data_IF_204695131715
#
_entry.id   IF_204695131715
#
_cell.length_a   1.000
_cell.length_b   1.000
_cell.length_c   1.000
_cell.angle_alpha   90.00
_cell.angle_beta   90.00
_cell.angle_gamma   90.00
#
_symmetry.space_group_name_H-M   'P 1'
#
loop_
_entity.id
_entity.type
_entity.pdbx_description
1 polymer ?
#
# COMPACT_ATOMS: atom_id res chain seq x y z
N UNK A 1 65.76 32.13 41.81
CA UNK A 1 65.67 31.32 40.77
C UNK A 1 64.19 31.51 39.78
N UNK A 2 64.31 32.16 39.05
CA UNK A 2 63.23 33.23 37.92
C UNK A 2 62.59 31.65 37.37
N UNK A 3 60.90 32.06 37.24
CA UNK A 3 59.91 31.58 36.29
C UNK A 3 58.33 32.30 36.29
N UNK A 4 58.83 33.06 34.83
CA UNK A 4 57.80 34.37 34.81
C UNK A 4 56.11 33.56 34.25
N UNK A 5 55.52 34.87 34.59
CA UNK A 5 54.24 35.09 34.25
C UNK A 5 54.32 35.12 31.92
N UNK A 6 53.52 34.49 31.48
CA UNK A 6 52.95 34.94 30.41
C UNK A 6 51.92 33.75 30.27
N UNK A 7 51.07 33.62 28.87
CA UNK A 7 49.85 34.36 28.82
C UNK A 7 48.56 34.00 28.03
N UNK A 8 47.22 33.95 28.52
CA UNK A 8 46.63 34.40 28.20
C UNK A 8 46.32 33.13 26.53
N UNK A 9 45.65 32.46 26.18
CA UNK A 9 45.58 31.34 25.00
C UNK A 9 44.76 30.66 24.86
N UNK A 10 43.03 29.69 25.65
CA UNK A 10 42.77 28.73 25.30
C UNK A 10 40.92 29.27 25.15
N UNK A 11 40.52 30.00 24.92
CA UNK A 11 39.54 30.39 24.64
C UNK A 11 38.93 30.79 23.02
N UNK A 12 40.26 31.13 22.27
CA UNK A 12 40.07 31.70 20.82
C UNK A 12 40.66 30.15 19.48
N UNK A 13 40.05 29.14 20.15
CA UNK A 13 40.55 27.98 19.14
C UNK A 13 39.51 27.15 18.91
N UNK A 14 38.12 27.69 19.17
CA UNK A 14 37.25 26.61 19.19
C UNK A 14 36.38 27.28 18.13
N UNK A 15 36.39 28.89 17.68
CA UNK A 15 35.70 29.53 16.61
C UNK A 15 35.58 29.77 15.66
N UNK A 16 37.13 29.18 14.99
CA UNK A 16 37.89 29.66 13.62
C UNK A 16 37.76 28.13 13.19
N UNK A 17 36.90 27.30 13.18
CA UNK A 17 37.04 26.06 12.06
C UNK A 17 35.45 25.94 11.03
N UNK A 18 34.42 26.88 11.77
CA UNK A 18 33.27 27.23 11.58
C UNK A 18 33.12 27.91 10.42
N UNK A 19 34.15 28.17 10.11
CA UNK A 19 33.82 29.79 8.79
C UNK A 19 34.62 29.57 7.01
N UNK A 20 35.28 28.89 7.18
CA UNK A 20 35.91 28.51 5.92
C UNK A 20 36.71 27.02 5.33
N UNK A 21 35.52 26.28 5.06
CA UNK A 21 35.97 25.36 3.95
C UNK A 21 34.69 25.23 3.28
N UNK A 22 33.98 26.07 2.63
CA UNK A 22 32.83 26.51 1.42
C UNK A 22 33.44 25.44 0.28
N UNK A 23 33.32 24.14 0.49
CA UNK A 23 33.55 23.39 -1.02
C UNK A 23 33.72 22.22 -0.82
N UNK A 24 33.84 20.88 -1.30
CA UNK A 24 33.77 19.83 -1.32
C UNK A 24 33.57 19.02 0.07
N UNK A 25 32.22 18.23 -0.25
CA UNK A 25 32.10 17.71 0.73
C UNK A 25 32.30 16.03 0.39
N UNK A 26 32.30 15.03 2.13
CA UNK A 26 31.84 13.62 1.99
C UNK A 26 31.77 13.55 3.49
N UNK A 27 30.53 12.82 3.99
CA UNK A 27 30.14 11.92 4.98
C UNK A 27 30.14 12.49 6.01
N UNK A 28 28.90 12.13 6.89
CA UNK A 28 28.00 11.12 7.41
C UNK A 28 27.12 11.16 7.86
N UNK A 29 25.50 11.54 7.43
CA UNK A 29 24.41 11.56 8.55
C UNK A 29 23.53 10.46 8.49
N UNK A 30 23.14 9.86 9.06
CA UNK A 30 22.41 8.66 9.24
C UNK A 30 21.16 9.55 8.26
N UNK A 31 20.72 9.13 6.97
CA UNK A 31 19.79 9.56 6.34
C UNK A 31 17.91 8.72 6.92
N UNK A 32 17.78 9.34 7.54
CA UNK A 32 15.70 8.76 7.59
C UNK A 32 15.64 8.84 5.92
N UNK A 33 15.41 7.65 6.09
CA UNK A 33 14.81 7.11 4.08
C UNK A 33 13.66 8.48 4.15
N UNK A 34 13.33 8.96 2.98
CA UNK A 34 11.99 9.79 2.87
C UNK A 34 10.82 8.93 2.22
N UNK A 35 10.03 8.47 3.13
CA UNK A 35 8.85 8.10 2.57
C UNK A 35 8.93 8.71 0.96
N UNK A 36 8.76 7.06 -0.03
CA UNK A 36 8.59 7.13 -1.22
C UNK A 36 7.52 8.23 -1.91
N UNK A 37 7.43 9.22 -1.81
CA UNK A 37 6.49 10.07 -2.49
C UNK A 37 6.46 10.11 -4.04
N UNK A 38 5.23 9.94 -4.67
CA UNK A 38 5.54 9.54 -6.15
C UNK A 38 6.43 10.83 -6.68
N UNK A 39 7.22 10.05 -7.26
CA UNK A 39 8.49 10.96 -7.82
C UNK A 39 8.07 10.45 -9.22
N UNK A 40 7.15 11.01 -10.21
CA UNK A 40 7.20 11.38 -11.61
C UNK A 40 8.71 11.36 -12.12
N UNK A 41 9.63 10.72 -12.75
CA UNK A 41 10.83 10.46 -12.83
C UNK A 41 11.87 9.56 -13.96
N UNK A 42 10.95 8.89 -14.98
CA UNK A 42 11.28 8.50 -16.37
C UNK A 42 10.11 8.61 -16.76
N UNK A 43 10.21 8.75 -18.33
CA UNK A 43 9.25 8.30 -19.47
C UNK A 43 8.72 6.97 -19.63
N UNK A 44 8.23 6.38 -18.52
CA UNK A 44 8.29 4.71 -18.66
C UNK A 44 6.70 4.79 -18.26
N UNK A 45 5.42 4.92 -19.49
CA UNK A 45 4.41 5.00 -19.20
C UNK A 45 3.78 3.71 -19.70
N UNK A 46 3.40 2.36 -18.14
CA UNK A 46 2.71 1.53 -18.79
C UNK A 46 1.37 1.35 -18.58
N UNK A 47 1.32 0.36 -19.29
CA UNK A 47 -0.58 -0.10 -19.45
C UNK A 47 -1.30 -1.42 -18.87
N UNK A 48 -2.03 -1.30 -18.10
CA UNK A 48 -2.82 -2.41 -18.17
C UNK A 48 -3.75 -2.85 -19.20
N UNK A 49 -3.40 -3.88 -19.86
CA UNK A 49 -4.25 -4.10 -21.39
C UNK A 49 -4.72 -5.32 -20.53
N UNK A 50 -6.20 -5.37 -20.67
CA UNK A 50 -7.11 -7.09 -20.27
C UNK A 50 -7.20 -7.48 -21.91
N UNK A 51 -7.12 -8.69 -21.32
CA UNK A 51 -7.44 -9.58 -23.26
C UNK A 51 -9.20 -9.25 -23.16
N UNK A 52 -10.18 -9.27 -22.44
CA UNK A 52 -11.46 -8.66 -22.35
C UNK A 52 -11.25 -7.67 -21.17
N UNK A 53 -12.55 -6.83 -21.69
CA UNK A 53 -13.07 -5.52 -20.72
C UNK A 53 -14.19 -6.22 -20.43
N UNK A 54 -15.23 -7.48 -20.86
CA UNK A 54 -16.31 -7.21 -20.22
C UNK A 54 -16.41 -9.15 -20.14
N UNK A 55 -16.99 -9.27 -18.80
CA UNK A 55 -16.90 -10.96 -18.78
C UNK A 55 -18.03 -11.33 -17.86
N UNK A 56 -18.34 -12.70 -18.00
CA UNK A 56 -19.04 -13.24 -17.63
C UNK A 56 -19.70 -12.78 -15.72
N UNK A 57 -20.31 -12.79 -15.29
CA UNK A 57 -20.13 -13.41 -13.43
C UNK A 57 -20.74 -14.74 -13.16
N UNK A 58 -19.52 -15.21 -12.38
CA UNK A 58 -19.34 -16.28 -11.64
C UNK A 58 -17.90 -16.06 -10.79
N UNK A 59 -18.48 -17.33 -9.79
CA UNK A 59 -17.18 -17.46 -8.81
C UNK A 59 -15.54 -17.77 -9.29
N UNK A 60 -15.58 -18.22 -9.86
CA UNK A 60 -14.11 -18.47 -10.52
C UNK A 60 -13.71 -18.21 -12.26
N UNK A 61 -13.91 -16.85 -12.19
CA UNK A 61 -13.79 -16.26 -13.85
C UNK A 61 -11.95 -15.81 -14.34
N UNK A 62 -12.04 -16.52 -15.31
CA UNK A 62 -10.52 -16.12 -15.32
C UNK A 62 -10.50 -14.82 -15.99
N UNK A 63 -10.07 -13.96 -15.23
CA UNK A 63 -8.90 -12.73 -15.50
C UNK A 63 -7.38 -13.23 -16.05
N UNK A 64 -7.33 -12.62 -17.24
CA UNK A 64 -6.19 -12.44 -18.22
C UNK A 64 -5.69 -11.16 -18.92
N UNK A 65 -4.56 -10.62 -18.49
CA UNK A 65 -4.05 -9.32 -19.19
C UNK A 65 -2.71 -9.71 -19.40
N UNK A 66 -2.32 -8.46 -19.79
CA UNK A 66 -0.61 -7.96 -20.06
C UNK A 66 -0.26 -6.48 -18.90
N UNK A 67 1.13 -6.36 -18.75
CA UNK A 67 1.67 -5.25 -18.67
C UNK A 67 2.44 -4.84 -19.90
N UNK A 68 1.98 -3.42 -20.18
CA UNK A 68 3.02 -2.97 -21.48
C UNK A 68 3.57 -1.83 -21.43
N UNK A 69 4.57 -1.64 -21.58
CA UNK A 69 5.88 -0.69 -21.37
C UNK A 69 5.57 0.09 -22.32
N UNK A 70 5.82 1.44 -22.26
CA UNK A 70 5.87 2.43 -22.80
C UNK A 70 6.33 2.26 -24.78
N UNK A 71 6.50 1.28 -25.44
CA UNK A 71 6.81 1.02 -26.42
C UNK A 71 5.62 0.05 -27.11
N UNK A 72 4.79 -0.80 -26.10
CA UNK A 72 3.74 -1.75 -26.20
C UNK A 72 4.10 -3.12 -26.02
N UNK A 73 5.04 -2.82 -25.46
CA UNK A 73 5.98 -4.71 -25.22
C UNK A 73 5.75 -4.77 -24.08
N UNK A 74 5.26 -6.50 -23.94
CA UNK A 74 4.97 -6.98 -22.49
C UNK A 74 6.13 -6.81 -21.32
N UNK A 75 6.11 -6.13 -20.01
CA UNK A 75 7.32 -6.29 -19.85
C UNK A 75 7.39 -7.46 -18.84
N UNK A 76 8.51 -8.50 -18.63
CA UNK A 76 8.99 -9.84 -18.60
C UNK A 76 9.93 -9.38 -17.42
N UNK A 77 10.42 -8.66 -16.61
CA UNK A 77 11.07 -8.36 -15.41
C UNK A 77 10.63 -7.87 -14.10
N UNK A 78 10.11 -8.38 -13.20
CA UNK A 78 9.64 -8.08 -12.12
C UNK A 78 10.04 -8.14 -10.70
N UNK A 79 10.55 -7.38 -9.97
CA UNK A 79 10.88 -7.31 -8.54
C UNK A 79 9.77 -8.05 -7.38
N UNK A 80 10.00 -8.76 -6.49
CA UNK A 80 9.22 -9.67 -5.42
C UNK A 80 9.21 -8.50 -4.71
N UNK A 81 8.29 -7.93 -4.26
CA UNK A 81 7.68 -7.15 -3.18
C UNK A 81 6.46 -7.67 -2.38
N UNK A 82 6.57 -8.23 -1.34
CA UNK A 82 5.41 -8.69 0.07
C UNK A 82 5.11 -10.51 -0.40
N UNK A 83 6.60 -10.69 -1.03
CA UNK A 83 6.11 -12.19 -1.66
C UNK A 83 5.61 -12.96 -2.75
N UNK A 84 4.96 -11.40 -3.72
CA UNK A 84 4.86 -11.34 -5.24
C UNK A 84 5.04 -10.70 -5.78
N UNK A 85 5.31 -11.29 -6.84
CA UNK A 85 5.57 -9.97 -8.10
C UNK A 85 4.72 -9.20 -8.51
N UNK A 86 3.32 -9.11 -8.36
CA UNK A 86 2.43 -8.17 -8.71
C UNK A 86 1.10 -8.51 -7.82
N UNK A 87 -0.05 -7.28 -6.92
CA UNK A 87 -0.58 -7.12 -6.76
C UNK A 87 -1.95 -6.83 -7.74
N UNK A 88 -2.80 -7.70 -7.87
CA UNK A 88 -4.09 -7.38 -8.40
C UNK A 88 -5.38 -7.00 -7.48
N UNK A 89 -5.62 -5.50 -7.82
CA UNK A 89 -6.83 -5.24 -6.95
C UNK A 89 -7.96 -4.76 -7.94
N UNK A 90 -9.39 -5.80 -7.57
CA UNK A 90 -10.17 -5.90 -8.42
C UNK A 90 -11.30 -5.08 -7.27
N UNK A 91 -11.98 -3.70 -7.93
CA UNK A 91 -12.56 -3.06 -6.76
C UNK A 91 -14.06 -2.47 -7.86
N UNK A 92 -15.24 -2.92 -7.07
CA UNK A 92 -16.45 -2.21 -8.09
C UNK A 92 -16.50 -1.20 -8.20
N UNK A 93 -17.67 -0.22 -8.47
CA UNK A 93 -17.12 1.25 -8.71
C UNK A 93 -18.30 1.96 -7.76
N UNK A 94 -18.86 0.99 -7.38
CA UNK A 94 -19.52 1.53 -5.59
C UNK A 94 -18.94 1.03 -4.65
N UNK A 95 -17.77 0.21 -5.05
CA UNK A 95 -16.61 0.17 -3.81
C UNK A 95 -17.05 -0.98 -2.92
N UNK A 96 -18.77 -1.73 -2.98
CA UNK A 96 -19.30 -3.02 -2.65
C UNK A 96 -18.89 -4.14 -3.06
N UNK A 97 -17.80 -4.23 -3.79
CA UNK A 97 -17.42 -5.72 -3.82
C UNK A 97 -15.52 -5.49 -4.13
N UNK A 98 -14.62 -5.91 -3.37
CA UNK A 98 -13.16 -6.29 -3.24
C UNK A 98 -12.42 -7.39 -3.18
N UNK A 99 -11.33 -7.48 -4.18
CA UNK A 99 -10.50 -8.92 -4.50
C UNK A 99 -9.26 -8.20 -4.34
N UNK A 100 -8.41 -8.75 -3.51
CA UNK A 100 -6.53 -8.64 -3.74
C UNK A 100 -6.26 -10.26 -3.88
N UNK A 101 -5.55 -10.26 -5.19
CA UNK A 101 -5.00 -11.35 -5.65
C UNK A 101 -3.99 -10.99 -6.12
N UNK A 102 -3.11 -12.37 -6.56
CA UNK A 102 -1.99 -12.68 -6.78
C UNK A 102 -1.82 -13.60 -8.45
N UNK A 103 -2.09 -12.83 -9.42
CA UNK A 103 -1.64 -13.54 -10.43
C UNK A 103 -0.84 -13.94 -10.65
N UNK A 104 -0.48 -15.19 -11.48
CA UNK A 104 1.03 -15.71 -11.94
C UNK A 104 1.30 -15.32 -13.34
N UNK A 105 2.03 -14.95 -13.57
CA UNK A 105 3.19 -14.39 -14.98
C UNK A 105 3.29 -15.85 -15.49
N UNK A 106 3.02 -16.31 -17.20
CA UNK A 106 3.50 -17.09 -17.94
C UNK A 106 4.41 -16.89 -18.92
N UNK A 107 5.32 -17.75 -19.94
CA UNK A 107 6.33 -17.90 -20.15
C UNK A 107 6.39 -16.45 -21.80
N UNK A 108 4.99 -16.40 -22.26
CA UNK A 108 4.43 -15.90 -22.86
C UNK A 108 4.13 -14.16 -22.34
N UNK A 109 4.21 -14.06 -21.33
CA UNK A 109 4.28 -12.51 -20.46
C UNK A 109 2.77 -12.16 -20.12
N UNK A 110 1.81 -13.70 -20.30
CA UNK A 110 0.62 -13.32 -19.84
C UNK A 110 0.43 -13.09 -18.57
N UNK A 111 -0.45 -12.40 -17.94
CA UNK A 111 -1.03 -12.64 -16.35
C UNK A 111 -1.85 -13.51 -16.42
N UNK A 112 -2.56 -14.26 -15.23
CA UNK A 112 -3.63 -14.73 -15.02
C UNK A 112 -4.04 -14.88 -13.59
N UNK A 113 -5.12 -15.37 -13.80
CA UNK A 113 -6.04 -15.35 -12.04
C UNK A 113 -7.53 -15.84 -12.20
N UNK A 114 -7.84 -16.66 -10.95
CA UNK A 114 -9.36 -16.90 -11.18
C UNK A 114 -9.98 -15.67 -10.35
N UNK A 115 -10.89 -14.87 -10.66
CA UNK A 115 -11.86 -14.48 -9.76
C UNK A 115 -12.96 -14.82 -9.69
N UNK A 116 -13.39 -13.72 -8.33
CA UNK A 116 -14.75 -14.56 -7.67
C UNK A 116 -15.75 -12.84 -8.13
N UNK A 117 -16.34 -13.09 -9.98
CA UNK A 117 -17.49 -12.02 -10.45
C UNK A 117 -18.86 -12.79 -10.36
N UNK A 118 -19.27 -12.67 -8.80
CA UNK A 118 -20.24 -13.64 -8.88
C UNK A 118 -21.45 -12.30 -8.84
N UNK A 119 -20.96 -10.58 -8.20
CA UNK A 119 -21.98 -9.62 -8.64
C UNK A 119 -21.46 -9.24 -9.98
N UNK A 120 -22.67 -8.74 -10.86
CA UNK A 120 -22.72 -7.94 -11.67
C UNK A 120 -22.49 -6.51 -10.86
N UNK A 121 -21.46 -5.95 -12.24
CA UNK A 121 -21.13 -4.30 -12.56
C UNK A 121 -20.07 -4.15 -12.96
N UNK A 122 -19.82 -2.63 -12.86
CA UNK A 122 -18.64 -2.17 -12.98
C UNK A 122 -17.29 -1.95 -12.84
N UNK A 123 -16.07 -2.12 -12.46
CA UNK A 123 -15.24 -2.59 -11.57
C UNK A 123 -14.22 -1.89 -12.35
N UNK A 124 -13.09 -1.77 -11.37
CA UNK A 124 -11.52 -1.37 -11.59
C UNK A 124 -10.38 -1.97 -11.34
N UNK A 125 -9.41 -2.12 -12.14
CA UNK A 125 -8.70 -3.37 -12.14
C UNK A 125 -7.48 -2.80 -11.43
N UNK A 126 -6.80 -2.87 -10.21
CA UNK A 126 -5.06 -1.69 -10.74
C UNK A 126 -4.18 -3.23 -10.38
N UNK A 127 -3.20 -3.03 -11.27
CA UNK A 127 -2.32 -3.67 -11.17
C UNK A 127 -0.90 -2.92 -10.39
N UNK A 128 -0.48 -3.25 -9.44
CA UNK A 128 0.43 -2.70 -8.49
C UNK A 128 1.94 -3.39 -8.38
N UNK A 129 3.07 -3.39 -8.93
CA UNK A 129 4.10 -4.06 -9.43
C UNK A 129 5.10 -3.07 -9.51
N UNK A 130 6.58 -3.78 -9.69
CA UNK A 130 7.96 -3.34 -9.20
C UNK A 130 8.43 -3.38 -10.31
N UNK A 131 9.07 -3.03 -11.54
CA UNK A 131 10.02 -3.45 -12.92
C UNK A 131 11.20 -3.25 -12.23
N UNK A 132 11.94 -4.55 -12.86
CA UNK A 132 13.51 -4.72 -12.27
C UNK A 132 14.53 -3.39 -12.59
N UNK A 133 13.80 -2.67 -13.74
CA UNK A 133 14.93 -1.59 -13.48
C UNK A 133 14.32 -0.01 -13.19
N UNK A 134 12.82 -0.02 -12.44
CA UNK A 134 12.31 1.37 -12.04
C UNK A 134 11.81 0.84 -11.17
N UNK A 135 10.59 1.80 -10.32
CA UNK A 135 9.75 2.15 -9.01
C UNK A 135 9.14 1.55 -9.42
N UNK A 136 8.40 1.28 -8.09
CA UNK A 136 7.02 0.85 -7.83
C UNK A 136 5.42 1.51 -8.86
N UNK A 137 4.91 0.72 -9.40
CA UNK A 137 3.87 1.50 -10.07
C UNK A 137 2.54 0.80 -9.94
N UNK A 138 1.63 1.78 -10.04
CA UNK A 138 -0.02 1.60 -10.07
C UNK A 138 -0.03 1.67 -11.16
N UNK A 139 -0.89 0.74 -12.07
CA UNK A 139 -1.43 0.64 -13.51
C UNK A 139 -2.73 0.52 -13.51
N UNK A 140 -4.17 1.20 -14.46
CA UNK A 140 -5.41 0.16 -13.74
C UNK A 140 -6.21 0.29 -15.03
N UNK A 141 -6.79 -0.75 -15.67
CA UNK A 141 -8.04 -0.60 -16.72
C UNK A 141 -9.21 -0.68 -15.70
N UNK A 142 -10.51 -0.60 -16.94
CA UNK A 142 -12.10 -0.95 -16.31
C UNK A 142 -12.34 -2.13 -16.51
N UNK A 143 -13.40 -2.64 -16.24
CA UNK A 143 -13.91 -4.11 -16.05
C UNK A 143 -15.36 -4.12 -16.40
N UNK A 144 -16.39 -4.37 -17.09
CA UNK A 144 -17.60 -5.18 -17.02
C UNK A 144 -17.99 -6.29 -16.54
N UNK A 145 -18.55 -6.58 -15.88
CA UNK A 145 -18.97 -8.09 -15.40
C UNK A 145 -21.06 -8.22 -15.88
N UNK A 146 -20.83 -8.65 -16.62
CA UNK A 146 -22.26 -9.06 -16.85
C UNK A 146 -23.42 -9.12 -16.37
N UNK A 147 -24.69 -8.60 -16.21
CA UNK A 147 -25.30 -9.02 -15.77
C UNK A 147 -26.30 -7.84 -14.51
N UNK A 148 -27.09 -7.74 -13.78
CA UNK A 148 -28.16 -7.20 -13.28
C UNK A 148 -27.61 -6.66 -11.93
N UNK A 149 -26.65 -5.22 -12.96
CA UNK A 149 -25.98 -4.21 -11.92
C UNK A 149 -27.01 -3.31 -11.09
N UNK A 150 -26.67 -3.09 -9.48
CA UNK A 150 -27.68 -2.51 -9.00
C UNK A 150 -26.66 -1.12 -8.00
N UNK A 151 -26.26 -0.11 -8.55
CA UNK A 151 -25.38 0.49 -7.79
C UNK A 151 -25.63 0.31 -5.55
N UNK A 152 -24.67 0.31 -5.19
CA UNK A 152 -24.92 -0.34 -3.80
C UNK A 152 -24.40 1.02 -3.00
N UNK A 153 -25.33 2.16 -2.28
CA UNK A 153 -24.39 3.29 -1.45
C UNK A 153 -23.27 2.60 -0.49
N UNK A 154 -22.24 3.63 0.01
CA UNK A 154 -21.39 3.31 0.92
C UNK A 154 -21.81 3.20 2.30
N UNK A 155 -21.51 2.54 2.88
CA UNK A 155 -21.63 1.89 3.94
C UNK A 155 -21.31 3.54 5.19
N UNK A 156 -21.70 4.32 5.90
CA UNK A 156 -21.53 5.50 6.95
C UNK A 156 -20.11 5.21 7.29
N UNK A 157 -19.73 6.34 7.54
CA UNK A 157 -18.04 6.53 8.34
C UNK A 157 -18.47 5.84 10.13
N UNK A 158 -17.30 4.86 9.53
CA UNK A 158 -17.32 4.39 10.73
C UNK A 158 -15.68 3.27 11.07
N UNK A 159 -14.76 3.65 12.27
CA UNK A 159 -14.16 3.08 12.95
C UNK A 159 -13.68 2.08 13.53
N UNK A 160 -15.11 0.86 13.42
CA UNK A 160 -15.15 -0.37 13.21
C UNK A 160 -16.05 -1.54 12.29
N UNK A 161 -14.93 -1.77 12.19
CA UNK A 161 -15.32 -3.00 11.30
C UNK A 161 -15.11 -4.46 12.03
N UNK A 162 -16.72 -5.57 11.20
CA UNK A 162 -16.80 -6.57 11.75
C UNK A 162 -16.61 -7.92 10.30
N UNK A 163 -16.19 -8.64 10.88
CA UNK A 163 -16.01 -9.81 9.70
C UNK A 163 -15.74 -10.78 10.51
N UNK A 164 -16.43 -11.95 10.06
CA UNK A 164 -15.81 -13.37 10.25
C UNK A 164 -15.56 -13.49 11.79
N UNK A 165 -16.61 -12.78 12.80
CA UNK A 165 -16.56 -12.97 14.57
C UNK A 165 -15.20 -12.09 15.03
N UNK A 166 -14.70 -10.84 13.89
CA UNK A 166 -13.81 -10.11 14.47
C UNK A 166 -14.37 -8.95 14.48
N UNK A 167 -13.61 -8.25 15.35
CA UNK A 167 -13.69 -6.98 15.67
C UNK A 167 -12.51 -6.36 15.18
N UNK A 168 -12.65 -5.31 14.37
CA UNK A 168 -11.14 -4.46 13.62
C UNK A 168 -11.59 -3.35 14.33
N UNK A 169 -10.84 -2.50 14.95
CA UNK A 169 -10.96 -0.93 15.05
C UNK A 169 -9.93 -0.21 14.22
N UNK A 170 -10.05 0.40 13.93
CA UNK A 170 -9.39 1.84 13.38
C UNK A 170 -9.20 2.98 13.84
N UNK A 171 -7.59 3.72 14.61
CA UNK A 171 -7.24 4.78 15.12
C UNK A 171 -6.15 5.81 13.87
N UNK A 172 -6.30 6.81 14.18
CA UNK A 172 -4.99 7.72 13.81
C UNK A 172 -5.26 8.08 12.00
N UNK A 173 -6.67 7.98 11.46
CA UNK A 173 -7.10 8.42 10.43
C UNK A 173 -6.74 10.26 10.55
N UNK A 174 -5.93 10.45 9.90
CA UNK A 174 -5.42 11.99 9.71
C UNK A 174 -5.95 13.09 8.32
N UNK A 175 -5.54 14.05 9.01
CA UNK A 175 -5.94 15.14 7.57
C UNK A 175 -5.29 14.52 6.28
N UNK A 176 -6.18 14.91 5.11
CA UNK A 176 -5.12 15.09 3.79
C UNK A 176 -4.09 15.82 3.67
N UNK A 177 -3.47 15.46 2.87
CA UNK A 177 -1.94 16.04 2.33
C UNK A 177 -1.09 15.92 3.67
N UNK A 178 -1.28 15.26 4.79
CA UNK A 178 -0.22 15.14 5.93
C UNK A 178 -0.16 13.65 6.05
N UNK A 179 1.33 13.14 6.40
CA UNK A 179 1.78 11.91 6.96
C UNK A 179 0.73 11.22 8.02
N UNK A 180 -0.28 10.30 8.10
CA UNK A 180 -0.80 9.51 8.98
C UNK A 180 -0.24 7.88 9.32
N UNK A 181 -0.57 7.73 10.33
CA UNK A 181 0.25 6.65 11.23
C UNK A 181 -1.53 5.67 11.43
N UNK A 182 -1.58 4.72 10.29
CA UNK A 182 -3.04 3.84 11.34
C UNK A 182 -2.95 2.94 11.67
N UNK A 183 -3.60 2.56 12.70
CA UNK A 183 -3.45 1.58 13.73
C UNK A 183 -5.04 0.70 13.70
N UNK A 184 -4.10 -0.37 13.03
CA UNK A 184 -5.71 -1.38 13.31
C UNK A 184 -5.50 -2.21 14.03
N UNK A 185 -6.40 -2.50 15.67
CA UNK A 185 -6.58 -3.77 16.23
C UNK A 185 -7.08 -4.45 16.12
N UNK A 186 -6.80 -6.06 16.31
CA UNK A 186 -7.66 -6.66 16.06
C UNK A 186 -7.96 -7.61 16.48
N UNK A 187 -9.39 -7.99 17.34
CA UNK A 187 -10.01 -8.29 18.36
C UNK A 187 -10.99 -9.61 18.04
N UNK A 188 -11.36 -10.67 19.03
CA UNK A 188 -12.13 -11.48 18.86
C UNK A 188 -12.81 -12.00 19.65
N UNK A 189 -14.17 -12.14 19.68
CA UNK A 189 -15.05 -12.22 20.81
C UNK A 189 -14.20 -11.44 22.30
N UNK A 190 -14.28 -10.49 21.85
CA UNK A 190 -14.11 -9.51 22.95
C UNK A 190 -12.25 -9.60 23.65
N UNK A 191 -11.91 -10.46 23.10
CA UNK A 191 -10.05 -10.85 23.15
C UNK A 191 -9.56 -9.92 22.15
N UNK A 192 -8.35 -9.11 22.15
CA UNK A 192 -7.27 -8.89 21.57
C UNK A 192 -6.81 -10.58 20.54
N UNK A 193 -6.31 -10.14 19.55
CA UNK A 193 -5.72 -11.19 18.67
C UNK A 193 -4.48 -10.71 18.62
N UNK A 194 -3.41 -11.90 19.74
CA UNK A 194 -2.00 -11.55 19.61
C UNK A 194 -1.02 -13.04 18.79
N UNK A 195 -1.94 -13.51 17.88
CA UNK A 195 -1.21 -14.82 17.24
C UNK A 195 -1.67 -14.61 15.77
N UNK A 196 -1.98 -13.72 15.00
CA UNK A 196 -1.53 -13.01 13.62
C UNK A 196 -0.34 -13.81 13.08
N UNK A 197 -0.91 -14.65 12.10
CA UNK A 197 -0.06 -15.45 10.99
C UNK A 197 0.03 -14.39 10.13
N UNK A 198 1.45 -14.69 9.65
CA UNK A 198 1.93 -13.92 8.46
C UNK A 198 1.19 -14.52 6.87
N UNK A 199 0.73 -13.20 6.38
CA UNK A 199 0.32 -13.19 5.05
C UNK A 199 0.90 -12.13 4.02
N UNK A 200 1.56 -12.65 3.04
CA UNK A 200 2.46 -11.56 2.23
C UNK A 200 3.57 -10.93 2.75
N UNK A 201 4.49 -11.58 3.84
CA UNK A 201 5.33 -10.56 4.27
C UNK A 201 5.25 -10.08 5.46
N UNK A 202 3.70 -9.68 6.16
CA UNK A 202 3.31 -8.83 6.93
C UNK A 202 2.38 -9.38 7.68
N UNK A 203 1.72 -9.49 9.16
CA UNK A 203 0.57 -8.94 9.79
C UNK A 203 -0.46 -8.50 9.09
N UNK A 204 -0.25 -7.77 8.37
CA UNK A 204 -1.74 -7.21 7.53
C UNK A 204 -1.80 -6.07 6.45
N UNK A 205 -2.47 -6.40 5.42
CA UNK A 205 -2.39 -5.33 3.85
C UNK A 205 -3.34 -4.70 4.41
N UNK A 206 -3.30 -3.39 3.95
CA UNK A 206 -4.12 -2.12 3.79
C UNK A 206 -4.68 -1.23 2.47
N UNK A 207 -5.33 -1.77 1.58
CA UNK A 207 -5.87 -0.91 0.89
C UNK A 207 -6.92 0.31 0.55
N UNK A 208 -6.99 1.25 0.41
CA UNK A 208 -7.29 2.49 0.25
C UNK A 208 -8.07 3.14 -0.66
N UNK A 209 -8.83 3.45 -1.12
CA UNK A 209 -9.57 3.74 -2.00
C UNK A 209 -10.30 4.94 -2.14
N UNK A 210 -10.27 5.77 -2.75
CA UNK A 210 -10.82 7.31 -3.10
C UNK A 210 -12.16 7.01 -3.54
N UNK A 211 -13.18 7.04 -2.98
CA UNK A 211 -15.10 6.88 -3.60
C UNK A 211 -15.50 7.88 -4.64
N UNK A 212 -14.52 8.77 -4.86
CA UNK A 212 -15.03 9.62 -6.06
C UNK A 212 -14.57 8.95 -7.68
N UNK A 213 -13.40 9.08 -7.40
CA UNK A 213 -12.67 8.39 -9.03
C UNK A 213 -11.96 7.66 -8.65
N UNK A 214 -11.99 6.62 -7.33
CA UNK A 214 -11.10 4.96 -6.97
C UNK A 214 -10.08 5.50 -7.58
N UNK A 215 -9.18 6.50 -6.72
CA UNK A 215 -7.50 6.67 -6.57
C UNK A 215 -7.42 5.54 -5.43
N UNK A 216 -6.83 4.67 -6.32
CA UNK A 216 -5.70 3.83 -5.38
C UNK A 216 -4.47 4.34 -4.18
N UNK A 217 -4.59 4.49 -2.98
CA UNK A 217 -3.42 4.18 -2.61
C UNK A 217 -2.74 3.41 -1.95
N UNK A 218 -1.36 2.58 -2.47
CA UNK A 218 -0.68 1.75 -1.98
C UNK A 218 -0.48 2.21 -0.17
N UNK A 219 -0.40 1.15 0.73
CA UNK A 219 -0.23 1.56 1.93
C UNK A 219 0.68 0.55 2.54
N UNK A 220 1.87 1.15 2.96
CA UNK A 220 2.88 0.27 3.09
C UNK A 220 2.92 0.12 4.95
N UNK A 221 2.95 -1.47 5.42
CA UNK A 221 2.87 -2.20 6.83
C UNK A 221 3.95 -1.37 7.70
N UNK A 222 4.26 -0.94 8.42
CA UNK A 222 5.29 -0.29 9.46
C UNK A 222 5.98 -1.64 9.26
N UNK A 223 5.87 -2.73 9.76
CA UNK A 223 6.92 -3.92 10.12
C UNK A 223 6.78 -5.32 9.76
N UNK A 224 7.58 -5.75 9.04
CA UNK A 224 7.79 -7.26 8.55
C UNK A 224 7.66 -8.20 9.57
N UNK A 225 6.83 -9.37 9.22
CA UNK A 225 6.61 -10.48 9.96
C UNK A 225 7.69 -11.23 10.25
N UNK A 226 8.97 -11.07 9.39
CA UNK A 226 10.21 -11.59 9.58
C UNK A 226 11.46 -11.37 10.30
N UNK A 227 10.96 -10.01 11.27
CA UNK A 227 11.64 -9.60 12.10
C UNK A 227 11.37 -9.54 13.69
N UNK A 228 11.91 -10.10 14.30
CA UNK A 228 11.59 -10.98 15.67
C UNK A 228 10.83 -10.22 16.28
N UNK A 229 11.11 -8.61 16.32
CA UNK A 229 11.01 -8.01 17.36
C UNK A 229 9.44 -7.49 16.89
N UNK A 230 8.75 -7.78 15.82
CA UNK A 230 7.17 -7.53 15.26
C UNK A 230 6.77 -8.34 16.36
N UNK A 231 5.69 -8.01 16.75
CA UNK A 231 4.51 -8.44 17.56
C UNK A 231 3.69 -8.80 16.67
N UNK A 232 3.16 -10.30 16.91
CA UNK A 232 1.91 -10.75 15.70
C UNK A 232 0.56 -10.30 16.40
N UNK A 233 0.12 -8.83 16.49
CA UNK A 233 -0.76 -8.15 16.68
C UNK A 233 -0.76 -7.77 18.50
N UNK A 234 -1.63 -7.55 19.02
CA UNK A 234 -3.44 -7.26 18.49
C UNK A 234 -3.37 -6.22 17.33
N UNK A 235 -2.40 -4.84 17.74
CA UNK A 235 -2.12 -4.07 16.74
C UNK A 235 -0.90 -4.07 15.37
N UNK A 236 -1.64 -3.52 13.71
CA UNK A 236 -0.77 -3.41 12.82
C UNK A 236 -1.13 -2.29 12.35
N UNK A 237 0.19 -2.19 12.40
CA UNK A 237 0.55 -0.20 12.02
C UNK A 237 1.00 -0.47 10.66
N UNK A 238 0.14 0.97 10.33
CA UNK A 238 0.46 1.54 8.69
C UNK A 238 1.25 2.92 8.79
N UNK A 239 1.62 3.57 7.87
CA UNK A 239 1.88 4.46 7.43
C UNK A 239 1.34 5.03 5.66
N UNK A 240 0.61 6.27 6.17
CA UNK A 240 -0.49 6.74 4.79
C UNK A 240 -0.15 8.05 4.87
N UNK A 241 -0.89 9.12 3.44
CA UNK A 241 -0.99 9.59 3.17
C UNK A 241 -2.10 9.99 2.39
N UNK A 242 -3.37 10.83 3.07
CA UNK A 242 -4.62 10.08 2.02
C UNK A 242 -4.08 11.70 1.12
N UNK A 243 -4.69 11.77 -0.31
CA UNK A 243 -3.61 13.15 -0.97
C UNK A 243 -5.51 14.04 -1.01
N UNK A 244 -6.04 14.00 -0.79
CA UNK A 244 -7.03 15.30 -0.74
C UNK A 244 -8.04 14.61 0.39
N UNK A 245 -9.10 15.50 0.64
CA UNK A 245 -10.26 15.05 1.30
C UNK A 245 -11.15 14.79 0.72
N UNK A 246 -11.76 13.97 1.35
CA UNK A 246 -12.79 12.76 0.65
C UNK A 246 -13.22 11.76 1.34
N UNK A 247 -14.44 11.06 0.68
CA UNK A 247 -14.51 9.83 1.53
C UNK A 247 -13.96 8.62 0.86
N UNK A 248 -13.45 7.65 1.98
CA UNK A 248 -12.19 6.43 1.33
C UNK A 248 -12.81 4.96 1.70
N UNK A 249 -12.89 4.27 1.29
CA UNK A 249 -13.06 2.90 1.63
C UNK A 249 -11.57 2.24 1.96
N UNK A 250 -11.01 1.64 3.05
CA UNK A 250 -9.95 1.10 3.02
C UNK A 250 -10.14 -0.65 3.51
N UNK A 251 -9.59 -1.53 3.14
CA UNK A 251 -9.52 -2.85 2.93
C UNK A 251 -8.21 -3.28 3.47
N UNK A 252 -8.46 -3.78 4.97
CA UNK A 252 -7.19 -4.48 6.09
C UNK A 252 -7.56 -6.29 5.44
N UNK A 253 -6.40 -6.69 4.96
CA UNK A 253 -6.45 -8.18 4.94
C UNK A 253 -5.52 -8.61 5.59
N UNK A 254 -5.95 -9.43 6.88
CA UNK A 254 -4.82 -10.14 8.04
C UNK A 254 -5.71 -11.71 8.11
N UNK A 255 -4.15 -12.35 8.58
CA UNK A 255 -4.49 -13.78 8.45
C UNK A 255 -4.60 -14.05 9.53
N UNK A 256 -5.50 -14.65 10.74
CA UNK A 256 -5.46 -15.58 11.94
C UNK A 256 -6.60 -17.06 11.27
N UNK A 257 -6.36 -18.03 11.98
CA UNK A 257 -6.57 -19.61 12.02
C UNK A 257 -6.50 -20.19 10.63
N UNK A 258 -5.78 -19.72 9.66
CA UNK A 258 -5.32 -20.04 8.65
C UNK A 258 -5.85 -19.63 7.25
N UNK A 259 -6.71 -18.69 7.83
CA UNK A 259 -7.99 -18.14 7.17
C UNK A 259 -7.01 -16.30 6.99
N UNK A 260 -7.74 -15.75 5.16
CA UNK A 260 -7.41 -14.64 5.31
C UNK A 260 -8.55 -13.88 5.74
N UNK A 261 -8.84 -12.99 6.26
CA UNK A 261 -9.99 -11.96 6.57
C UNK A 261 -9.95 -10.66 6.33
N UNK A 262 -10.79 -9.83 5.43
CA UNK A 262 -11.15 -8.61 5.03
C UNK A 262 -11.51 -7.42 5.54
N UNK A 263 -11.28 -6.63 6.65
CA UNK A 263 -12.11 -6.00 7.43
C UNK A 263 -12.18 -4.50 6.55
N UNK A 264 -13.19 -3.99 5.86
CA UNK A 264 -13.71 -2.99 6.07
C UNK A 264 -14.22 -2.00 6.43
N UNK A 265 -13.28 -0.49 6.20
CA UNK A 265 -13.63 0.74 6.70
C UNK A 265 -13.91 1.71 5.58
N UNK A 266 -15.59 2.66 6.05
CA UNK A 266 -15.47 3.61 5.33
C UNK A 266 -15.21 4.91 6.52
N UNK A 267 -13.93 6.06 6.02
CA UNK A 267 -13.22 6.94 6.36
C UNK A 267 -13.64 8.12 5.98
N UNK A 268 -13.17 9.21 6.61
CA UNK A 268 -13.92 10.79 5.77
C UNK A 268 -11.53 11.10 6.06
N UNK A 269 -11.45 11.20 5.05
CA UNK A 269 -10.20 11.95 5.22
C UNK A 269 -10.60 13.89 5.41
N UNK A 270 -9.78 14.29 6.45
CA UNK A 270 -10.51 15.79 6.79
C UNK A 270 -9.61 16.60 6.03
N UNK A 271 -10.06 17.59 5.76
CA UNK A 271 -9.31 18.88 5.18
C UNK A 271 -8.15 19.72 6.51
#
# INVERSE_FOLDING_TARGET
MSAPRKLIGFVFGLALVFAVSFGIGAAVTPSSAPAEGHASGHDETYTLQLDETALPSGTSVPLRFHILDGSGAPVADYVESHEKLLHLIVVRRDLADYQHVHPVLDDSGTWSVPLNLAKPGEYRVFADFAPANGHAVTVGADLTVAGNYRPQPLPAPSATAMVDGYTVTLDGVGKAGQPSELTLSVNRAGKPVTDLQPYLGAYGHLVAVRASDLEYLHVHPMSDAADPDTASGPQIAFHTTLPSAGTYRLFLDFKHRDAVHTAEFTVEGAS
#
